data_IF_271729038682
#
_entry.id   IF_271729038682
#
_cell.length_a   1.000
_cell.length_b   1.000
_cell.length_c   1.000
_cell.angle_alpha   90.00
_cell.angle_beta   90.00
_cell.angle_gamma   90.00
#
_symmetry.space_group_name_H-M   'P 1'
#
loop_
_entity.id
_entity.type
_entity.pdbx_description
1 polymer ?
#
# COMPACT_ATOMS: atom_id res chain seq x y z
N UNK A 1 1.64 2.07 5.92
CA UNK A 1 0.31 2.74 7.43
C UNK A 1 0.43 3.99 7.62
N UNK A 2 1.38 4.84 7.70
CA UNK A 2 1.05 5.85 7.74
C UNK A 2 1.17 6.90 7.06
N UNK A 3 1.20 6.56 6.27
CA UNK A 3 0.96 7.70 4.20
C UNK A 3 -0.41 7.36 4.14
N UNK A 4 -1.10 6.20 4.74
CA UNK A 4 -2.36 5.72 4.34
C UNK A 4 -3.73 7.20 4.90
N UNK A 5 -2.80 7.49 6.36
CA UNK A 5 -3.58 8.83 7.38
C UNK A 5 -3.54 10.00 6.44
N UNK A 6 -2.83 10.53 5.49
CA UNK A 6 -2.65 11.37 4.58
C UNK A 6 -3.77 11.43 3.32
N UNK A 7 -4.36 10.44 3.31
CA UNK A 7 -5.72 10.33 2.17
C UNK A 7 -6.64 10.99 2.86
N UNK A 8 -7.74 11.15 1.96
CA UNK A 8 -9.11 12.25 2.43
C UNK A 8 -9.77 11.24 3.24
N UNK A 9 -10.04 10.05 2.10
CA UNK A 9 -11.27 8.67 2.42
C UNK A 9 -10.65 8.09 3.70
N UNK A 10 -9.42 8.27 4.02
CA UNK A 10 -9.15 7.01 5.37
C UNK A 10 -9.48 8.57 6.13
N UNK A 11 -8.97 9.40 6.00
CA UNK A 11 -9.50 10.53 7.39
C UNK A 11 -10.31 10.74 7.84
N UNK A 12 -11.52 10.55 6.63
CA UNK A 12 -12.73 10.89 7.01
C UNK A 12 -13.37 9.57 7.84
N UNK A 13 -13.14 8.37 7.21
CA UNK A 13 -13.32 6.66 7.30
C UNK A 13 -13.12 6.44 9.05
N UNK A 14 -11.82 7.30 9.58
CA UNK A 14 -10.71 7.29 10.71
C UNK A 14 -11.71 8.42 11.94
N UNK A 15 -12.55 9.29 11.40
CA UNK A 15 -12.64 10.60 11.98
C UNK A 15 -11.61 11.49 12.00
N UNK A 16 -10.51 11.43 11.66
CA UNK A 16 -9.64 12.23 12.17
C UNK A 16 -9.39 13.99 12.24
N UNK A 17 -9.10 14.38 13.60
CA UNK A 17 -9.17 15.34 13.21
C UNK A 17 -8.15 16.42 12.84
N UNK A 18 -8.76 17.57 12.36
CA UNK A 18 -7.16 18.48 11.44
C UNK A 18 -5.53 18.45 12.36
N UNK A 19 -6.07 18.41 13.75
CA UNK A 19 -4.45 18.61 14.49
C UNK A 19 -3.93 16.89 14.06
N UNK A 20 -4.62 16.06 14.42
CA UNK A 20 -3.40 14.58 13.81
C UNK A 20 -3.69 14.27 12.28
N UNK A 21 -4.04 14.89 11.74
CA UNK A 21 -4.27 14.82 9.96
C UNK A 21 -2.77 15.83 9.91
N UNK A 22 -2.64 16.82 10.34
CA UNK A 22 -1.75 18.05 10.06
C UNK A 22 -0.51 17.22 10.78
N UNK A 23 -0.25 16.46 11.91
CA UNK A 23 0.84 15.48 12.78
C UNK A 23 1.09 14.66 11.59
N UNK A 24 -0.16 13.57 11.30
CA UNK A 24 0.37 12.44 10.49
C UNK A 24 1.06 12.83 9.30
N UNK A 25 1.00 13.99 8.50
CA UNK A 25 1.75 14.32 7.51
C UNK A 25 2.94 15.03 8.13
N UNK A 26 3.08 15.42 9.13
CA UNK A 26 4.27 15.62 9.37
C UNK A 26 5.52 14.64 9.71
N UNK A 27 5.33 13.96 10.82
CA UNK A 27 5.75 12.39 10.55
C UNK A 27 5.76 11.38 9.22
N UNK A 28 4.88 11.74 8.59
CA UNK A 28 4.99 10.57 7.06
C UNK A 28 6.44 11.44 6.45
N UNK A 29 6.16 12.88 5.96
CA UNK A 29 7.40 13.32 5.72
C UNK A 29 8.44 13.47 6.03
N UNK A 30 8.38 13.26 7.35
CA UNK A 30 10.07 12.87 7.84
C UNK A 30 10.56 11.17 8.05
N UNK A 31 9.38 10.69 8.16
CA UNK A 31 9.57 9.16 7.97
C UNK A 31 10.14 8.78 6.35
N UNK A 32 9.45 9.59 5.53
CA UNK A 32 9.74 8.93 3.98
C UNK A 32 10.88 9.78 3.70
N UNK A 33 11.61 10.68 4.19
CA UNK A 33 12.66 11.49 3.90
C UNK A 33 14.12 10.21 4.67
N UNK A 34 13.89 10.04 6.16
CA UNK A 34 14.34 8.77 6.53
C UNK A 34 14.74 7.88 5.87
N UNK A 35 13.51 7.08 5.38
CA UNK A 35 13.65 6.41 4.64
C UNK A 35 14.19 6.13 3.02
N UNK A 36 14.23 7.12 2.15
CA UNK A 36 14.90 7.97 1.25
C UNK A 36 16.38 8.01 1.48
N UNK A 37 16.84 8.42 2.42
CA UNK A 37 18.31 8.44 2.68
C UNK A 37 18.61 7.25 2.57
N UNK A 38 18.25 6.00 3.04
CA UNK A 38 18.86 4.55 3.42
C UNK A 38 18.25 3.97 1.87
N UNK A 39 18.29 4.80 0.82
CA UNK A 39 17.78 4.08 -0.45
C UNK A 39 19.33 3.66 -1.44
N UNK A 40 19.13 2.47 -1.31
CA UNK A 40 20.66 1.98 -2.19
C UNK A 40 21.43 1.73 -1.25
N UNK A 41 21.22 1.97 0.49
CA UNK A 41 22.15 1.15 1.04
C UNK A 41 21.97 -0.02 1.60
N UNK A 42 22.67 -0.72 1.79
CA UNK A 42 23.24 -2.20 2.69
C UNK A 42 23.62 -2.67 3.60
N UNK A 43 23.50 -3.53 4.46
CA UNK A 43 24.13 -3.71 5.41
C UNK A 43 23.83 -3.60 6.90
N UNK A 44 24.41 -4.09 8.22
CA UNK A 44 23.08 -3.97 9.63
C UNK A 44 22.74 -3.04 9.68
N UNK A 45 23.41 -2.05 9.70
CA UNK A 45 23.30 -0.12 10.14
C UNK A 45 21.81 0.16 9.32
N UNK A 46 21.45 -0.23 8.07
CA UNK A 46 20.43 0.20 6.97
C UNK A 46 19.49 -0.71 7.93
N UNK A 47 19.22 -1.76 7.91
CA UNK A 47 18.67 -2.49 8.64
C UNK A 47 18.04 -2.02 10.32
N UNK A 48 18.62 -2.07 10.94
CA UNK A 48 18.69 -0.83 12.32
C UNK A 48 17.84 0.25 12.28
N UNK A 49 18.72 1.07 11.23
CA UNK A 49 17.77 2.15 10.93
C UNK A 49 16.13 2.14 10.69
N UNK A 50 15.98 0.86 9.71
CA UNK A 50 14.59 1.05 8.99
C UNK A 50 13.31 0.31 10.07
N UNK A 51 14.52 -0.65 11.31
CA UNK A 51 13.44 -0.57 12.50
C UNK A 51 13.21 0.45 13.04
N UNK A 52 14.08 1.51 13.17
CA UNK A 52 13.68 2.78 13.71
C UNK A 52 12.64 3.37 13.19
N UNK A 53 12.77 3.27 11.95
CA UNK A 53 11.46 4.50 11.24
C UNK A 53 10.26 3.23 11.77
N UNK A 54 10.18 2.00 11.54
CA UNK A 54 9.07 1.20 11.86
C UNK A 54 8.61 1.66 13.27
N UNK A 55 9.26 0.96 14.38
CA UNK A 55 9.11 1.61 15.62
C UNK A 55 8.59 2.71 16.15
N UNK A 56 9.25 4.39 15.57
CA UNK A 56 8.73 5.39 15.43
C UNK A 56 7.46 5.10 14.90
N UNK A 57 7.09 4.77 14.29
CA UNK A 57 5.81 4.71 13.31
C UNK A 57 4.38 3.86 14.23
N UNK A 58 5.34 2.86 14.45
CA UNK A 58 4.13 2.10 15.32
C UNK A 58 3.79 3.04 16.70
N UNK A 59 5.00 3.35 17.63
CA UNK A 59 4.62 4.22 18.51
C UNK A 59 3.89 5.53 18.46
N UNK A 60 4.14 6.46 17.42
CA UNK A 60 3.06 7.34 17.43
C UNK A 60 1.86 7.19 16.73
N UNK A 61 1.54 5.70 16.35
CA UNK A 61 -0.20 5.43 15.85
C UNK A 61 -0.45 4.61 17.03
N UNK A 62 0.30 4.27 18.12
CA UNK A 62 -0.40 4.17 19.50
C UNK A 62 -0.79 5.04 20.23
N UNK A 63 -0.32 5.66 20.23
CA UNK A 63 -0.39 6.80 21.29
C UNK A 63 -1.49 7.93 20.40
N UNK A 64 -1.64 8.25 19.49
CA UNK A 64 -2.97 8.88 18.89
C UNK A 64 -3.79 8.83 18.22
N UNK A 65 -3.96 7.27 18.16
CA UNK A 65 -5.09 6.71 17.52
C UNK A 65 -5.54 5.80 18.70
N UNK A 66 -6.80 5.46 18.83
CA UNK A 66 -7.96 4.84 19.68
C UNK A 66 -7.44 3.20 19.59
N UNK A 67 -7.84 2.45 19.74
CA UNK A 67 -8.02 0.95 19.51
C UNK A 67 -8.36 0.43 18.61
N UNK A 68 -9.72 1.17 18.27
CA UNK A 68 -10.81 0.77 16.78
C UNK A 68 -10.44 1.72 15.63
N UNK A 69 -9.71 2.74 16.13
CA UNK A 69 -9.24 3.59 14.72
C UNK A 69 -8.15 2.75 14.17
N UNK A 70 -7.10 2.40 15.39
CA UNK A 70 -5.90 1.42 14.89
C UNK A 70 -5.93 -0.15 14.27
N UNK A 71 -7.15 -0.69 14.89
CA UNK A 71 -7.91 -2.05 14.32
C UNK A 71 -8.15 -1.59 13.05
N UNK A 72 -9.02 -0.46 12.86
CA UNK A 72 -9.57 -0.10 11.39
C UNK A 72 -8.84 0.17 10.32
N UNK A 73 -7.37 1.02 11.02
CA UNK A 73 -6.77 1.27 10.20
C UNK A 73 -5.65 0.13 9.43
N UNK A 74 -5.78 -0.97 10.57
CA UNK A 74 -5.02 -2.14 10.09
C UNK A 74 -5.32 -2.94 8.76
N UNK A 75 -7.33 -2.97 8.78
CA UNK A 75 -7.99 -3.22 8.06
C UNK A 75 -8.03 -2.46 6.47
N UNK A 76 -8.01 -1.28 7.06
CA UNK A 76 -7.70 -0.09 5.42
C UNK A 76 -6.03 -0.46 4.80
N UNK A 77 -5.27 -0.72 5.55
CA UNK A 77 -3.59 -1.01 5.25
C UNK A 77 -3.78 -2.63 4.83
N UNK A 78 -4.50 -3.29 5.00
CA UNK A 78 -4.93 -4.50 4.14
C UNK A 78 -5.73 -4.27 3.08
N UNK A 79 -6.98 -3.54 3.35
CA UNK A 79 -7.36 -3.67 1.77
C UNK A 79 -6.62 -2.64 0.82
N UNK A 80 -6.23 -1.66 0.92
CA UNK A 80 -5.10 -0.90 0.10
C UNK A 80 -4.03 -2.02 -0.34
N UNK A 81 -3.25 -2.88 0.60
CA UNK A 81 -2.26 -3.33 -0.14
C UNK A 81 -2.89 -4.92 -1.09
N UNK A 82 -4.12 -5.16 -0.54
CA UNK A 82 -5.06 -6.28 -1.29
C UNK A 82 -3.89 -7.64 -0.93
N UNK A 83 -4.88 -8.57 -2.15
CA UNK A 83 -3.89 -10.12 -2.29
C UNK A 83 -2.30 -9.57 -2.10
N UNK A 84 -1.64 -8.96 -2.62
CA UNK A 84 -0.41 -9.04 -2.22
C UNK A 84 -0.06 -9.45 -1.28
N UNK A 85 -0.55 -9.00 0.12
CA UNK A 85 -0.73 -9.11 1.76
C UNK A 85 -0.54 -11.13 1.89
N UNK A 86 -1.13 -10.96 1.60
CA UNK A 86 -0.94 -13.04 1.60
C UNK A 86 0.34 -13.51 1.71
N UNK A 87 1.55 -12.82 0.77
CA UNK A 87 2.94 -13.30 0.63
C UNK A 87 4.02 -12.24 1.50
N UNK A 88 3.46 -10.98 1.60
CA UNK A 88 4.46 -9.77 1.99
C UNK A 88 4.13 -9.64 3.41
N UNK A 89 3.38 -10.11 4.19
CA UNK A 89 2.89 -10.04 5.64
C UNK A 89 3.13 -11.92 6.23
N UNK A 90 4.16 -11.96 6.60
CA UNK A 90 4.25 -13.25 7.65
C UNK A 90 3.17 -13.91 8.42
N UNK A 91 2.44 -12.42 8.91
CA UNK A 91 1.30 -13.24 9.79
C UNK A 91 0.21 -13.45 9.52
N UNK A 92 0.27 -13.07 7.84
CA UNK A 92 -1.21 -13.14 7.15
C UNK A 92 -1.02 -14.77 6.60
N UNK A 93 0.22 -14.19 6.01
CA UNK A 93 0.19 -15.60 5.61
C UNK A 93 0.36 -17.36 6.31
N UNK A 94 0.34 -17.20 7.48
CA UNK A 94 0.57 -17.95 8.94
C UNK A 94 -1.23 -18.48 9.64
N UNK A 95 -1.65 -17.09 9.32
CA UNK A 95 -3.37 -16.40 9.70
C UNK A 95 -4.33 -17.26 8.99
N UNK A 96 -3.48 -17.20 7.25
CA UNK A 96 -4.39 -17.94 6.85
C UNK A 96 -3.94 -19.50 6.22
N UNK A 97 -2.96 -19.44 7.04
CA UNK A 97 -2.20 -21.35 6.75
C UNK A 97 -1.77 -21.52 6.18
N UNK A 98 -1.50 -20.68 4.45
CA UNK A 98 -0.95 -20.88 3.57
C UNK A 98 0.06 -21.74 3.13
N UNK A 99 -0.05 -22.67 2.62
CA UNK A 99 0.96 -23.99 1.93
C UNK A 99 2.02 -23.24 1.46
N UNK A 100 3.27 -23.81 1.44
CA UNK A 100 4.57 -23.62 0.58
C UNK A 100 4.38 -23.33 -1.01
N UNK A 101 3.01 -24.22 -1.19
CA UNK A 101 2.80 -24.25 -2.69
C UNK A 101 1.96 -23.16 -3.55
N UNK A 102 1.08 -22.68 -2.23
CA UNK A 102 0.31 -21.50 -2.23
C UNK A 102 1.17 -20.11 -2.28
N UNK A 103 2.27 -19.85 -1.48
CA UNK A 103 3.27 -19.08 -1.19
C UNK A 103 3.73 -18.98 -2.68
N UNK A 104 4.67 -20.07 -2.79
CA UNK A 104 5.40 -20.00 -3.97
C UNK A 104 4.46 -19.48 -5.66
N UNK A 105 3.18 -20.00 -5.79
CA UNK A 105 2.37 -19.83 -6.64
C UNK A 105 2.05 -18.03 -6.97
N UNK A 106 1.51 -17.89 -5.73
CA UNK A 106 1.51 -16.33 -4.92
C UNK A 106 2.53 -15.69 -5.84
N UNK A 107 3.39 -15.81 -4.94
CA UNK A 107 5.06 -15.01 -5.18
C UNK A 107 5.32 -15.12 -6.91
N UNK A 108 4.92 -16.14 -7.40
CA UNK A 108 5.31 -16.01 -8.79
C UNK A 108 4.55 -15.11 -9.33
N UNK A 109 3.03 -15.10 -9.51
CA UNK A 109 2.14 -14.10 -9.95
C UNK A 109 2.88 -12.47 -9.98
N UNK A 110 3.33 -12.56 -8.72
CA UNK A 110 3.73 -10.88 -8.10
C UNK A 110 4.70 -11.01 -8.86
N UNK A 111 6.09 -11.67 -8.90
CA UNK A 111 6.92 -11.35 -9.95
C UNK A 111 6.74 -11.09 -11.54
N UNK A 112 6.43 -11.75 -11.95
CA UNK A 112 5.51 -12.00 -13.35
C UNK A 112 5.00 -10.55 -13.73
N UNK A 113 4.05 -10.18 -12.77
CA UNK A 113 3.59 -8.58 -13.14
C UNK A 113 4.50 -8.07 -13.50
N UNK A 114 5.34 -7.65 -12.12
CA UNK A 114 6.68 -7.07 -12.01
C UNK A 114 7.28 -6.85 -13.46
N UNK A 115 7.95 -8.05 -13.43
CA UNK A 115 8.25 -8.20 -14.89
C UNK A 115 8.01 -7.43 -16.18
N UNK A 116 6.92 -7.80 -15.82
CA UNK A 116 5.86 -7.17 -17.52
C UNK A 116 5.87 -5.56 -17.27
N UNK A 117 5.74 -5.17 -16.34
CA UNK A 117 5.36 -3.29 -15.88
C UNK A 117 6.91 -3.06 -16.17
N UNK A 118 8.35 -3.67 -15.84
CA UNK A 118 9.28 -3.36 -16.42
C UNK A 118 9.86 -3.63 -17.82
N UNK A 119 9.06 -4.21 -18.25
CA UNK A 119 9.20 -4.40 -19.78
C UNK A 119 8.55 -3.37 -20.77
N UNK A 120 6.98 -3.71 -20.14
CA UNK A 120 6.00 -2.98 -21.43
C UNK A 120 5.45 -1.40 -20.51
N UNK A 121 6.00 -1.18 -19.57
CA UNK A 121 5.43 0.09 -18.45
C UNK A 121 4.16 0.05 -17.51
N UNK A 122 3.14 -0.92 -18.59
CA UNK A 122 2.11 -0.85 -18.00
C UNK A 122 1.64 -2.60 -18.53
N UNK A 123 0.85 -3.13 -17.32
CA UNK A 123 0.15 -3.92 -17.78
C UNK A 123 -0.67 -4.47 -18.20
N UNK A 124 -0.74 -5.25 -18.99
CA UNK A 124 -2.30 -5.32 -19.85
C UNK A 124 -3.76 -5.93 -19.09
N UNK A 125 -3.71 -6.39 -17.74
CA UNK A 125 -4.28 -6.57 -16.54
C UNK A 125 -4.77 -5.13 -15.66
N UNK A 126 -5.72 -5.19 -15.44
CA UNK A 126 -6.53 -4.41 -14.61
C UNK A 126 -5.58 -4.78 -12.95
N UNK A 127 -6.15 -3.72 -12.06
CA UNK A 127 -5.48 -4.33 -10.34
C UNK A 127 -6.40 -5.09 -10.25
N UNK A 128 -7.90 -5.09 -10.18
CA UNK A 128 -8.55 -5.95 -9.65
C UNK A 128 -8.72 -7.65 -10.48
N UNK A 129 -8.03 -7.61 -11.71
CA UNK A 129 -7.93 -9.13 -12.98
C UNK A 129 -7.31 -9.44 -11.91
N UNK A 130 -6.07 -8.89 -11.75
CA UNK A 130 -4.72 -9.51 -11.46
C UNK A 130 -5.01 -9.95 -9.34
N UNK A 131 -5.86 -8.99 -8.26
CA UNK A 131 -6.03 -9.79 -7.32
C UNK A 131 -7.07 -10.41 -6.99
N UNK A 132 -8.14 -10.82 -8.15
CA UNK A 132 -8.74 -11.97 -8.05
C UNK A 132 -7.61 -13.56 -8.42
N UNK A 133 -7.09 -13.07 -9.47
CA UNK A 133 -6.05 -14.23 -9.68
C UNK A 133 -5.02 -14.58 -8.47
N UNK A 134 -4.80 -13.57 -7.75
CA UNK A 134 -4.09 -14.06 -6.52
C UNK A 134 -5.09 -14.86 -5.25
N UNK A 135 -7.10 -14.87 -5.27
CA UNK A 135 -7.57 -14.71 -4.16
C UNK A 135 -7.53 -15.91 -5.18
N UNK A 136 -7.78 -16.48 -6.45
CA UNK A 136 -7.98 -18.15 -6.68
C UNK A 136 -7.05 -19.29 -6.51
N UNK A 137 -5.96 -18.49 -5.98
CA UNK A 137 -4.73 -19.18 -4.99
C UNK A 137 -5.41 -19.72 -3.80
N UNK A 138 -6.19 -19.19 -3.23
CA UNK A 138 -6.57 -19.44 -1.97
C UNK A 138 -8.07 -20.19 -2.16
N UNK A 139 -8.06 -21.48 -0.62
CA UNK A 139 -9.37 -22.54 -0.90
C UNK A 139 -10.38 -21.11 -0.42
N UNK A 140 -11.45 -21.60 -0.52
CA UNK A 140 -13.19 -21.07 -0.04
C UNK A 140 -12.89 -20.75 1.44
N UNK A 141 -12.46 -21.62 2.35
CA UNK A 141 -12.02 -20.72 3.49
C UNK A 141 -11.16 -20.15 4.05
N UNK A 142 -10.11 -19.93 3.49
CA UNK A 142 -9.17 -19.19 3.12
C UNK A 142 -9.56 -17.60 2.78
N UNK A 143 -10.42 -17.45 1.63
CA UNK A 143 -11.14 -16.43 0.90
C UNK A 143 -12.06 -15.68 1.99
N UNK A 144 -12.90 -16.78 2.60
CA UNK A 144 -13.65 -16.32 4.02
C UNK A 144 -12.93 -15.62 5.08
N UNK A 145 -12.03 -16.47 5.44
CA UNK A 145 -10.73 -15.75 6.74
C UNK A 145 -10.47 -14.37 5.77
N UNK A 146 -9.43 -14.29 5.04
CA UNK A 146 -9.36 -13.24 4.07
C UNK A 146 -9.85 -11.77 4.33
N UNK A 147 -11.54 -12.11 3.86
CA UNK A 147 -13.35 -11.25 3.68
C UNK A 147 -12.79 -10.38 5.40
N UNK A 148 -12.84 -11.49 6.48
CA UNK A 148 -13.58 -10.77 7.60
C UNK A 148 -11.77 -10.09 8.01
N UNK A 149 -10.44 -10.47 7.76
CA UNK A 149 -9.31 -9.54 7.69
C UNK A 149 -9.47 -8.50 7.31
N UNK A 150 -9.88 -7.93 6.25
CA UNK A 150 -10.45 -6.96 5.78
C UNK A 150 -11.66 -6.02 6.18
N UNK A 151 -12.26 -6.76 6.89
CA UNK A 151 -13.84 -6.03 7.84
C UNK A 151 -14.17 -5.18 6.38
N UNK A 152 -14.97 -4.20 6.29
CA UNK A 152 -15.95 -3.20 5.74
C UNK A 152 -15.38 -2.66 4.78
N UNK A 153 -15.95 -3.35 3.45
CA UNK A 153 -14.82 -2.49 2.02
C UNK A 153 -15.11 -1.14 2.18
N UNK A 154 -13.95 -0.05 2.03
CA UNK A 154 -13.97 1.12 1.47
C UNK A 154 -13.93 1.29 -0.02
N UNK A 155 -13.96 2.63 -0.88
CA UNK A 155 -13.56 3.16 -2.09
C UNK A 155 -12.49 3.70 -1.84
N UNK A 156 -11.66 3.66 -2.45
CA UNK A 156 -10.28 4.65 -2.59
C UNK A 156 -10.39 4.97 -3.74
N UNK A 157 -9.89 6.90 -3.40
CA UNK A 157 -10.09 7.56 -4.31
C UNK A 157 -9.14 7.35 -5.35
N UNK A 158 -8.52 7.06 -6.62
CA UNK A 158 -7.71 7.49 -7.67
C UNK A 158 -6.85 8.75 -6.86
N UNK A 159 -5.52 8.62 -6.96
CA UNK A 159 -4.54 9.51 -6.49
C UNK A 159 -5.10 10.75 -7.99
N UNK A 160 -4.92 12.03 -7.97
CA UNK A 160 -5.21 12.85 -9.21
C UNK A 160 -3.64 12.33 -9.91
N UNK A 161 -4.14 12.04 -11.13
CA UNK A 161 -2.92 11.74 -11.82
C UNK A 161 -1.82 13.28 -11.95
N UNK A 162 -0.71 13.33 -11.78
CA UNK A 162 -0.45 14.72 -12.05
C UNK A 162 -0.24 14.59 -13.93
N UNK A 163 -1.69 15.63 -14.34
CA UNK A 163 -1.33 16.31 -15.81
C UNK A 163 -0.35 16.47 -15.91
N UNK A 164 0.41 15.58 -17.34
CA UNK A 164 2.10 15.64 -17.54
C UNK A 164 1.54 17.70 -18.72
N UNK A 165 2.43 18.22 -18.56
CA UNK A 165 2.67 19.24 -19.31
C UNK A 165 2.10 19.75 -20.47
N UNK A 166 0.56 19.70 -20.59
CA UNK A 166 -0.23 20.00 -21.75
C UNK A 166 0.95 20.45 -23.01
N UNK A 167 0.78 19.46 -23.84
CA UNK A 167 2.08 20.10 -25.32
C UNK A 167 0.63 21.12 -25.94
N UNK A 168 1.05 22.31 -25.60
CA UNK A 168 0.68 23.52 -26.37
C UNK A 168 1.56 23.33 -27.66
N UNK A 169 1.44 22.92 -28.41
CA UNK A 169 2.61 22.79 -29.46
C UNK A 169 1.20 23.41 -30.98
N UNK A 170 1.26 24.74 -31.31
CA UNK A 170 1.66 25.24 -32.89
C UNK A 170 0.37 24.86 -32.86
N UNK A 171 -0.78 25.54 -33.04
CA UNK A 171 -1.48 26.77 -34.59
C UNK A 171 -1.51 27.81 -34.54
N UNK A 172 -0.70 28.68 -34.66
CA UNK A 172 -1.12 29.51 -34.90
C UNK A 172 -0.04 30.71 -36.55
N UNK A 173 -0.67 30.39 -37.54
CA UNK A 173 -0.51 31.47 -38.82
C UNK A 173 0.27 31.38 -39.25
N UNK A 174 0.94 30.80 -40.65
CA UNK A 174 1.13 31.55 -41.53
C UNK A 174 1.04 32.75 -42.05
N UNK A 175 1.77 33.35 -42.39
CA UNK A 175 2.42 34.95 -43.32
C UNK A 175 3.72 34.93 -43.24
N UNK A 176 4.37 34.47 -44.53
CA UNK A 176 4.89 35.34 -45.33
C UNK A 176 5.41 34.74 -46.80
#
# INVERSE_FOLDING_TARGET
>A
MILLLTRPEIQQELQLTPKLISEAKTLGSELQRRATALHGQSGPGVLTARRVIDEHQTQWLSEHLSPTQLERLQQLDLQWEGPTACVSRPIIADYLRLSAEQRASITQLIANRESIRKQQGRPAETEEAFARSILHKLSRPQQEQWNELQGRPIRFLADPQPQGPGTAESNAKMQR
#
